data_IF_187468800136
#
_entry.id   IF_187468800136
#
_cell.length_a   1.000
_cell.length_b   1.000
_cell.length_c   1.000
_cell.angle_alpha   90.00
_cell.angle_beta   90.00
_cell.angle_gamma   90.00
#
_symmetry.space_group_name_H-M   'P 1'
#
loop_
_entity.id
_entity.type
_entity.pdbx_description
1 polymer ?
#
# COMPACT_ATOMS: atom_id res chain seq x y z
N UNK A 1 -11.83 -11.87 -35.66
CA UNK A 1 -10.74 -11.80 -34.46
C UNK A 1 -11.21 -10.63 -33.68
N UNK A 2 -11.23 -10.29 -32.25
CA UNK A 2 -11.03 -9.26 -31.76
C UNK A 2 -10.65 -8.50 -31.22
N UNK A 3 -10.28 -7.24 -30.60
CA UNK A 3 -9.53 -6.33 -30.42
C UNK A 3 -8.72 -7.17 -28.93
N UNK A 4 -9.61 -7.74 -27.91
CA UNK A 4 -9.37 -8.48 -27.35
C UNK A 4 -8.13 -9.91 -27.14
N UNK A 5 -8.50 -10.29 -28.32
CA UNK A 5 -7.69 -11.41 -28.92
C UNK A 5 -6.17 -11.09 -29.36
N UNK A 6 -6.19 -9.67 -29.96
CA UNK A 6 -4.80 -9.01 -29.83
C UNK A 6 -4.13 -8.01 -28.71
N UNK A 7 -4.70 -8.14 -27.90
CA UNK A 7 -4.42 -7.81 -26.96
C UNK A 7 -4.01 -8.81 -25.38
N UNK A 8 -4.15 -10.13 -26.07
CA UNK A 8 -4.03 -11.31 -25.23
C UNK A 8 -2.50 -11.80 -25.87
N UNK A 9 -2.46 -11.50 -27.00
CA UNK A 9 -0.85 -11.53 -27.84
C UNK A 9 -0.02 -11.07 -27.47
N UNK A 10 -0.34 -9.98 -27.20
CA UNK A 10 0.60 -8.73 -26.62
C UNK A 10 0.68 -8.44 -25.21
N UNK A 11 -0.02 -9.48 -24.76
CA UNK A 11 0.63 -9.31 -23.22
C UNK A 11 1.74 -10.58 -22.94
N UNK A 12 3.26 -9.62 -23.32
CA UNK A 12 4.38 -10.88 -22.80
C UNK A 12 4.41 -11.48 -21.90
N UNK A 13 4.29 -12.75 -22.12
CA UNK A 13 5.30 -13.72 -21.07
C UNK A 13 5.87 -12.78 -20.18
N UNK A 14 5.82 -12.89 -19.24
CA UNK A 14 6.89 -11.93 -17.91
C UNK A 14 7.89 -12.94 -18.34
N UNK A 15 8.82 -11.64 -18.91
CA UNK A 15 10.70 -11.98 -18.77
C UNK A 15 11.06 -12.63 -17.75
N UNK A 16 11.36 -14.04 -18.00
CA UNK A 16 11.92 -14.87 -16.72
C UNK A 16 12.97 -13.79 -16.57
N UNK A 17 12.94 -14.13 -14.80
CA UNK A 17 13.56 -13.15 -13.64
C UNK A 17 14.95 -13.95 -14.36
N UNK A 18 15.77 -13.10 -14.84
CA UNK A 18 17.28 -12.66 -14.64
C UNK A 18 17.37 -13.90 -13.41
N UNK A 19 18.75 -14.63 -13.79
CA UNK A 19 19.49 -14.87 -12.45
C UNK A 19 19.94 -13.80 -11.60
N UNK A 20 19.38 -13.94 -10.33
CA UNK A 20 19.74 -13.07 -9.25
C UNK A 20 21.38 -12.96 -9.15
N UNK A 21 22.34 -12.14 -9.31
CA UNK A 21 23.63 -12.48 -9.44
C UNK A 21 24.06 -11.13 -8.22
N UNK A 22 24.12 -11.70 -7.00
CA UNK A 22 24.25 -11.22 -5.69
C UNK A 22 25.69 -10.94 -5.63
N UNK A 23 25.64 -9.55 -5.66
CA UNK A 23 27.56 -8.78 -5.59
C UNK A 23 27.76 -8.72 -3.67
N UNK A 24 28.31 -9.69 -3.45
CA UNK A 24 28.46 -9.26 -1.98
C UNK A 24 29.74 -8.12 -1.59
N UNK A 25 29.25 -7.75 -0.33
CA UNK A 25 29.62 -6.36 0.26
C UNK A 25 30.36 -6.58 1.30
N UNK A 26 31.58 -6.00 1.49
CA UNK A 26 32.03 -6.37 2.89
C UNK A 26 31.90 -5.21 3.33
N UNK A 27 32.01 -4.99 4.50
CA UNK A 27 32.17 -3.19 5.70
C UNK A 27 33.73 -4.38 6.74
N UNK A 28 34.28 -3.00 6.73
CA UNK A 28 35.88 -3.10 7.37
C UNK A 28 35.47 -4.05 8.49
N UNK A 29 36.25 -4.82 9.46
CA UNK A 29 36.19 -5.32 10.52
C UNK A 29 35.73 -5.31 11.59
N UNK A 30 35.90 -3.36 11.41
CA UNK A 30 35.17 -2.82 12.92
C UNK A 30 33.55 -3.25 13.12
N UNK A 31 33.16 -3.34 12.43
CA UNK A 31 31.78 -3.10 11.54
C UNK A 31 30.81 -4.61 12.09
N UNK A 32 32.49 -5.97 12.63
CA UNK A 32 31.68 -7.64 12.17
C UNK A 32 30.57 -7.58 13.11
N UNK A 33 30.67 -6.91 14.57
CA UNK A 33 30.38 -7.22 15.89
C UNK A 33 28.46 -6.27 15.58
N UNK A 34 28.55 -5.33 14.94
CA UNK A 34 27.35 -4.51 15.13
C UNK A 34 26.73 -5.32 13.88
N UNK A 35 27.47 -5.81 12.61
CA UNK A 35 26.38 -6.89 11.52
C UNK A 35 26.15 -8.24 12.23
N UNK A 36 26.87 -9.13 13.30
CA UNK A 36 26.37 -9.87 14.08
C UNK A 36 25.27 -9.60 14.65
N UNK A 37 25.27 -8.50 15.89
CA UNK A 37 24.02 -8.22 16.68
C UNK A 37 23.11 -7.66 15.52
N UNK A 38 22.80 -7.25 14.09
CA UNK A 38 22.23 -6.77 13.45
C UNK A 38 20.89 -8.30 13.16
N UNK A 39 21.96 -9.31 12.38
CA UNK A 39 21.74 -10.76 11.86
C UNK A 39 20.95 -11.16 13.15
N UNK A 40 21.29 -10.92 14.44
CA UNK A 40 20.17 -12.07 15.51
C UNK A 40 19.20 -10.86 15.55
N UNK A 41 19.51 -9.39 15.93
CA UNK A 41 17.87 -8.90 16.38
C UNK A 41 16.80 -8.97 15.05
N UNK A 42 17.39 -9.31 13.92
CA UNK A 42 16.70 -9.46 12.97
C UNK A 42 15.49 -10.66 13.01
N UNK A 43 16.81 -12.32 13.44
CA UNK A 43 15.88 -13.36 14.01
C UNK A 43 14.94 -13.08 14.87
N UNK A 44 15.43 -12.31 16.15
CA UNK A 44 14.21 -12.52 17.05
C UNK A 44 13.29 -11.41 17.34
N UNK A 45 13.03 -10.52 16.39
CA UNK A 45 12.37 -9.53 15.77
C UNK A 45 11.24 -10.65 14.86
N UNK A 46 11.60 -11.34 13.89
CA UNK A 46 10.89 -12.04 13.01
C UNK A 46 9.90 -13.23 13.69
N UNK A 47 10.46 -13.70 14.67
CA UNK A 47 9.97 -14.44 15.85
C UNK A 47 9.34 -13.62 16.84
N UNK A 48 9.37 -13.05 17.17
CA UNK A 48 8.37 -12.50 17.83
C UNK A 48 7.21 -11.88 17.09
N UNK A 49 7.52 -11.18 16.38
CA UNK A 49 6.27 -10.61 15.20
C UNK A 49 5.43 -11.99 14.67
N UNK A 50 6.12 -13.10 14.36
CA UNK A 50 5.11 -14.44 14.17
C UNK A 50 4.58 -14.81 15.36
N UNK A 51 4.60 -14.92 16.71
CA UNK A 51 4.24 -15.00 17.85
C UNK A 51 3.05 -14.07 17.90
N UNK A 52 3.33 -12.80 18.00
CA UNK A 52 2.63 -11.36 18.01
C UNK A 52 0.87 -11.74 16.85
N UNK A 53 1.62 -12.15 15.86
CA UNK A 53 0.78 -12.05 15.02
C UNK A 53 -0.86 -13.26 15.42
N UNK A 54 0.21 -14.38 15.70
CA UNK A 54 -0.70 -15.56 15.84
C UNK A 54 -1.32 -15.58 17.02
N UNK A 55 -1.14 -14.55 18.42
CA UNK A 55 -1.76 -14.16 19.61
C UNK A 55 -3.09 -13.35 18.93
N UNK A 56 -2.27 -12.53 18.10
CA UNK A 56 -4.06 -11.49 17.25
C UNK A 56 -4.65 -12.29 16.78
N UNK A 57 -4.43 -13.23 15.76
CA UNK A 57 -5.11 -13.95 15.21
C UNK A 57 -6.20 -14.93 16.05
N UNK A 58 -5.77 -14.99 17.28
CA UNK A 58 -6.48 -16.13 18.43
C UNK A 58 -7.64 -15.52 19.40
N UNK A 59 -6.53 -14.54 19.31
CA UNK A 59 -7.65 -13.08 20.37
C UNK A 59 -8.65 -12.65 19.65
N UNK A 60 -8.72 -12.22 18.40
CA UNK A 60 -9.44 -11.47 17.51
C UNK A 60 -10.98 -11.65 17.92
N UNK A 61 -11.36 -13.25 17.30
CA UNK A 61 -13.11 -13.26 17.46
C UNK A 61 -13.10 -13.32 19.08
N UNK A 62 -12.90 -13.31 19.99
CA UNK A 62 -13.00 -12.53 21.38
C UNK A 62 -13.28 -11.50 21.82
N UNK A 63 -12.43 -10.85 21.49
CA UNK A 63 -12.11 -9.36 21.64
C UNK A 63 -13.81 -8.72 20.58
N UNK A 64 -13.87 -9.45 18.98
CA UNK A 64 -14.52 -8.63 18.45
C UNK A 64 -16.41 -8.73 19.51
N UNK A 65 -16.28 -10.49 20.01
CA UNK A 65 -17.79 -10.75 20.77
C UNK A 65 -17.81 -9.45 22.03
N UNK A 66 -16.50 -9.31 22.72
CA UNK A 66 -16.52 -8.86 23.72
C UNK A 66 -16.82 -7.04 23.41
N UNK A 67 -16.08 -6.85 22.15
CA UNK A 67 -16.77 -5.47 21.48
C UNK A 67 -18.42 -5.19 21.23
N UNK A 68 -18.50 -6.35 21.18
CA UNK A 68 -20.31 -6.13 20.59
C UNK A 68 -21.32 -6.40 21.96
N UNK A 69 -20.80 -6.97 22.81
CA UNK A 69 -21.55 -6.88 23.95
C UNK A 69 -21.49 -5.77 25.17
N UNK A 70 -20.29 -4.98 24.84
CA UNK A 70 -20.52 -3.54 25.00
C UNK A 70 -20.65 -2.62 24.36
N UNK A 71 -21.28 -2.88 23.25
CA UNK A 71 -21.86 -1.97 22.08
C UNK A 71 -23.51 -2.11 22.26
N UNK A 72 -24.08 -3.42 22.78
CA UNK A 72 -25.24 -3.75 23.03
C UNK A 72 -25.40 -2.90 24.91
N UNK A 73 -24.76 -2.94 25.51
CA UNK A 73 -25.27 -2.19 26.51
C UNK A 73 -24.96 -0.88 26.51
N UNK A 74 -24.07 -0.54 25.82
CA UNK A 74 -23.59 1.42 26.00
C UNK A 74 -25.04 1.87 25.20
N UNK A 75 -25.38 0.96 24.07
CA UNK A 75 -26.75 1.31 22.97
C UNK A 75 -25.75 2.52 22.22
N UNK A 76 -24.44 2.40 22.11
CA UNK A 76 -23.92 3.62 21.22
C UNK A 76 -22.10 2.59 20.76
N UNK A 77 -21.57 3.02 19.91
CA UNK A 77 -20.13 2.74 19.92
C UNK A 77 -19.08 2.66 21.38
N UNK A 78 -18.62 2.03 21.96
CA UNK A 78 -17.75 2.03 22.70
C UNK A 78 -16.47 3.01 22.84
N UNK A 79 -16.02 3.42 21.12
CA UNK A 79 -14.99 3.66 21.12
C UNK A 79 -13.42 3.19 21.04
N UNK A 80 -12.26 3.25 21.76
CA UNK A 80 -11.65 2.69 22.11
C UNK A 80 -11.54 1.72 23.42
N UNK A 81 -11.45 0.58 23.40
CA UNK A 81 -11.63 -0.04 24.82
C UNK A 81 -10.07 -0.57 24.60
N UNK A 82 -9.54 -1.02 26.32
CA UNK A 82 -8.72 -1.61 26.60
C UNK A 82 -9.15 -2.90 27.37
N UNK A 83 -7.75 -3.72 26.59
CA UNK A 83 -8.27 -5.04 27.20
C UNK A 83 -6.68 -4.80 28.38
N UNK A 84 -7.41 -5.66 29.48
CA UNK A 84 -6.40 -5.66 30.60
C UNK A 84 -6.35 -6.96 31.29
N UNK A 85 -5.12 -7.29 31.43
CA UNK A 85 -4.24 -8.27 32.59
C UNK A 85 -4.93 -9.01 33.21
N UNK A 86 -5.15 -9.99 33.98
CA UNK A 86 -6.16 -10.42 35.23
C UNK A 86 -5.62 -9.81 36.75
N UNK A 87 -4.62 -9.11 36.76
CA UNK A 87 -3.74 -8.18 37.47
C UNK A 87 -4.07 -6.41 37.22
N UNK A 88 -4.89 -6.15 35.97
CA UNK A 88 -5.41 -4.77 35.72
C UNK A 88 -4.06 -4.13 35.16
N UNK A 89 -3.43 -4.84 34.16
CA UNK A 89 -2.64 -4.01 33.44
C UNK A 89 -2.94 -3.69 32.08
N UNK A 90 -2.87 -2.83 31.13
CA UNK A 90 -3.46 -3.00 30.33
C UNK A 90 -2.37 -3.33 29.15
N UNK A 91 -2.65 -4.73 28.70
CA UNK A 91 -2.41 -5.67 27.24
C UNK A 91 -2.56 -4.58 25.91
N UNK A 92 -3.49 -4.61 26.07
CA UNK A 92 -3.75 -3.62 24.65
C UNK A 92 -4.67 -2.87 24.64
N UNK A 93 -5.12 -2.10 23.38
CA UNK A 93 -6.37 -1.38 22.61
C UNK A 93 -6.91 -1.79 21.69
N UNK A 94 -8.18 -1.93 22.23
CA UNK A 94 -9.00 -2.52 21.29
C UNK A 94 -9.66 -1.12 20.28
N UNK A 95 -9.28 -1.27 19.08
CA UNK A 95 -9.88 0.12 18.55
C UNK A 95 -10.64 -0.61 17.16
N UNK A 96 -12.08 -0.33 16.95
CA UNK A 96 -12.74 -1.05 16.04
C UNK A 96 -12.68 0.35 14.71
N UNK A 97 -12.15 -0.07 13.86
CA UNK A 97 -11.99 1.28 12.71
C UNK A 97 -13.31 0.69 11.72
N UNK A 98 -13.55 1.90 11.24
CA UNK A 98 -14.65 2.42 10.18
C UNK A 98 -13.76 2.67 8.76
N UNK A 99 -13.84 1.19 8.56
CA UNK A 99 -12.77 1.02 7.49
C UNK A 99 -12.71 -0.82 7.22
N UNK A 100 -13.64 -1.02 5.77
CA UNK A 100 -13.83 -2.52 5.42
C UNK A 100 -12.81 -2.42 4.27
N UNK A 101 -12.79 -3.88 4.07
CA UNK A 101 -11.83 -4.56 3.28
C UNK A 101 -13.32 -4.14 2.13
N UNK A 102 -12.50 -4.50 0.49
CA UNK A 102 -13.61 -4.95 -0.68
C UNK A 102 -14.21 -6.34 -0.39
N UNK A 103 -15.37 -6.20 -0.78
CA UNK A 103 -16.47 -7.06 -0.30
C UNK A 103 -16.71 -7.62 -2.05
N UNK A 104 -16.63 -8.79 -2.39
CA UNK A 104 -17.29 -9.36 -3.81
C UNK A 104 -18.29 -9.36 -3.45
N UNK A 105 -18.87 -9.11 -4.94
CA UNK A 105 -20.80 -8.98 -5.14
C UNK A 105 -21.95 -10.02 -4.76
N UNK A 106 -21.58 -11.38 -4.28
CA UNK A 106 -22.03 -12.26 -3.71
C UNK A 106 -22.39 -11.93 -1.77
N UNK A 107 -21.13 -11.51 -1.54
CA UNK A 107 -21.19 -11.29 -0.34
C UNK A 107 -21.46 -9.85 0.21
N UNK A 108 -21.79 -9.14 -0.74
CA UNK A 108 -22.10 -7.54 -0.93
C UNK A 108 -23.82 -7.47 -1.14
N UNK A 109 -24.39 -8.44 -1.90
CA UNK A 109 -25.71 -8.83 -2.03
C UNK A 109 -26.44 -9.60 -0.64
N UNK A 110 -25.83 -10.13 -0.01
CA UNK A 110 -26.26 -11.30 1.34
C UNK A 110 -26.42 -9.71 2.31
N UNK A 111 -25.15 -8.63 2.38
CA UNK A 111 -25.34 -8.05 3.27
C UNK A 111 -26.24 -6.90 3.12
N UNK A 112 -26.76 -6.87 1.82
CA UNK A 112 -27.96 -5.67 1.33
C UNK A 112 -29.06 -6.38 1.41
N UNK A 113 -29.35 -7.98 1.12
CA UNK A 113 -30.39 -8.45 1.54
C UNK A 113 -30.78 -8.74 3.14
N UNK A 114 -29.24 -8.57 4.30
CA UNK A 114 -30.09 -8.64 5.28
C UNK A 114 -30.08 -7.55 6.57
N UNK A 115 -29.21 -6.24 5.95
CA UNK A 115 -29.19 -5.06 6.35
C UNK A 115 -29.70 -4.27 5.95
N UNK A 116 -29.78 -3.93 4.77
CA UNK A 116 -30.69 -3.00 3.64
C UNK A 116 -29.49 -2.58 2.58
N UNK A 117 -30.22 -2.01 1.82
CA UNK A 117 -29.14 -1.46 0.86
C UNK A 117 -28.04 -0.09 0.74
N UNK A 118 -28.92 0.56 1.99
CA UNK A 118 -27.72 1.64 2.42
C UNK A 118 -26.80 1.57 3.46
N UNK A 119 -26.21 0.03 3.44
CA UNK A 119 -24.83 0.07 4.13
C UNK A 119 -23.92 -0.95 3.13
N UNK A 120 -24.58 -0.35 1.92
CA UNK A 120 -23.08 -0.89 0.79
C UNK A 120 -23.48 -0.12 -0.28
N UNK A 121 -22.17 0.54 -0.39
CA UNK A 121 -21.76 1.80 -1.59
C UNK A 121 -20.90 1.08 -2.57
N UNK A 122 -21.44 1.51 -3.78
CA UNK A 122 -21.09 0.93 -5.41
C UNK A 122 -20.27 2.50 -5.83
N UNK A 123 -19.13 2.18 -5.25
CA UNK A 123 -18.14 3.34 -6.28
C UNK A 123 -17.77 2.81 -6.81
N UNK A 124 -17.48 3.65 -8.30
CA UNK A 124 -16.97 3.71 -9.58
C UNK A 124 -15.78 4.82 -9.54
N UNK A 125 -14.64 3.89 -9.52
CA UNK A 125 -13.60 5.15 -9.50
C UNK A 125 -12.66 4.87 -11.38
N UNK A 126 -12.99 6.14 -12.07
CA UNK A 126 -12.40 6.29 -13.20
C UNK A 126 -11.22 6.73 -13.23
N UNK A 127 -10.03 6.18 -14.22
CA UNK A 127 -8.59 6.49 -13.86
C UNK A 127 -8.16 6.68 -15.39
N UNK A 128 -7.29 7.43 -15.83
CA UNK A 128 -6.63 7.80 -17.30
C UNK A 128 -5.37 6.61 -16.96
N UNK A 129 -5.49 6.12 -18.05
CA UNK A 129 -3.78 5.16 -18.77
C UNK A 129 -3.15 6.69 -18.15
N UNK A 130 -1.64 6.32 -18.10
CA UNK A 130 -1.09 8.02 -18.22
C UNK A 130 -0.48 7.90 -19.90
N UNK A 131 -0.21 6.94 -20.19
CA UNK A 131 0.77 6.26 -21.29
C UNK A 131 -0.04 7.56 -22.61
N UNK A 132 -1.68 6.95 -22.50
CA UNK A 132 -2.12 7.41 -23.30
C UNK A 132 -2.48 8.78 -23.11
N UNK A 133 -3.21 9.18 -21.62
CA UNK A 133 -3.10 10.55 -21.38
C UNK A 133 -2.51 11.66 -21.69
N UNK A 134 -0.87 11.10 -21.66
CA UNK A 134 0.27 11.73 -22.39
C UNK A 134 0.23 12.11 -23.39
N UNK A 135 0.10 11.08 -24.71
CA UNK A 135 0.08 11.19 -25.62
C UNK A 135 -0.90 12.00 -26.58
N UNK A 136 -1.79 12.05 -25.51
CA UNK A 136 -3.13 12.77 -25.77
C UNK A 136 -3.86 14.07 -25.37
N UNK A 137 -2.72 14.50 -24.59
CA UNK A 137 -3.37 15.43 -23.50
C UNK A 137 -4.10 16.97 -24.00
N UNK A 138 -3.68 16.98 -25.12
CA UNK A 138 -3.61 18.45 -25.85
C UNK A 138 -5.42 18.66 -26.46
N UNK A 139 -5.25 16.96 -26.75
CA UNK A 139 -6.80 16.47 -27.59
C UNK A 139 -7.84 16.65 -26.14
N UNK A 140 -7.79 15.99 -25.28
CA UNK A 140 -8.11 16.23 -24.16
C UNK A 140 -8.64 17.48 -23.63
N UNK A 141 -7.40 18.43 -23.63
CA UNK A 141 -7.15 19.58 -22.80
C UNK A 141 -8.63 20.96 -24.22
N UNK A 142 -8.15 20.15 -24.72
CA UNK A 142 -9.07 21.26 -25.65
C UNK A 142 -10.61 20.75 -25.52
N UNK A 143 -10.72 19.58 -25.39
CA UNK A 143 -12.27 19.10 -25.50
C UNK A 143 -13.04 19.51 -24.07
N UNK A 144 -12.01 19.54 -23.20
CA UNK A 144 -12.73 19.96 -21.57
C UNK A 144 -12.59 21.59 -22.13
N UNK A 145 -12.26 21.95 -22.41
CA UNK A 145 -11.74 23.60 -22.25
C UNK A 145 -13.23 24.13 -23.18
N UNK A 146 -13.79 23.63 -24.46
CA UNK A 146 -14.77 23.84 -25.24
C UNK A 146 -15.72 22.86 -24.79
N UNK A 147 -15.84 22.06 -23.80
CA UNK A 147 -17.10 21.64 -23.60
C UNK A 147 -18.24 22.80 -22.32
N UNK A 148 -19.18 22.00 -22.31
CA UNK A 148 -20.09 22.81 -21.51
C UNK A 148 -19.97 22.51 -20.31
N UNK A 149 -19.47 22.60 -19.07
CA UNK A 149 -18.96 22.47 -18.38
C UNK A 149 -19.03 23.81 -17.54
N UNK A 150 -19.15 23.42 -16.34
CA UNK A 150 -18.99 25.35 -16.00
C UNK A 150 -17.65 25.35 -15.57
N UNK A 151 -16.82 26.73 -15.43
CA UNK A 151 -15.80 26.69 -15.65
C UNK A 151 -15.10 26.49 -14.26
N UNK A 152 -15.38 26.58 -13.44
CA UNK A 152 -15.34 26.49 -11.96
C UNK A 152 -15.05 24.44 -11.27
N UNK A 153 -15.86 24.00 -12.66
CA UNK A 153 -16.11 22.56 -12.12
C UNK A 153 -14.52 21.93 -13.07
N UNK A 154 -14.44 22.98 -14.41
CA UNK A 154 -13.34 22.33 -15.14
C UNK A 154 -12.07 22.46 -14.56
N UNK A 155 -11.87 24.18 -13.75
CA UNK A 155 -10.70 24.59 -12.82
C UNK A 155 -10.11 23.52 -11.69
N UNK A 156 -11.43 22.05 -11.51
CA UNK A 156 -11.07 21.34 -10.90
C UNK A 156 -11.06 19.99 -11.20
N UNK A 157 -11.14 19.49 -12.59
CA UNK A 157 -11.80 18.22 -13.17
C UNK A 157 -10.67 17.76 -13.07
N UNK A 158 -9.00 17.99 -13.02
CA UNK A 158 -7.98 17.41 -13.56
C UNK A 158 -7.01 18.00 -11.82
N UNK A 159 -6.78 17.28 -11.71
CA UNK A 159 -5.73 17.39 -10.18
C UNK A 159 -4.67 16.83 -10.59
N UNK A 160 -3.52 17.41 -10.10
CA UNK A 160 -2.08 17.84 -10.53
C UNK A 160 -0.92 17.83 -8.90
N UNK A 161 -0.72 16.48 -8.98
CA UNK A 161 0.88 16.36 -7.69
C UNK A 161 1.98 16.55 -8.95
N UNK A 162 2.79 17.77 -8.49
CA UNK A 162 4.08 17.46 -9.21
C UNK A 162 4.78 17.18 -7.88
N UNK A 163 5.48 15.77 -8.55
CA UNK A 163 6.74 15.47 -8.03
C UNK A 163 8.35 15.82 -8.77
N UNK A 164 8.99 16.23 -8.60
CA UNK A 164 10.59 16.27 -8.60
C UNK A 164 11.15 15.01 -8.20
N UNK A 165 11.35 14.70 -9.27
CA UNK A 165 12.07 12.77 -8.83
C UNK A 165 13.48 12.57 -9.47
N UNK A 166 14.25 11.95 -9.10
CA UNK A 166 15.04 11.26 -9.61
C UNK A 166 15.11 10.30 -10.45
N UNK A 167 15.22 10.28 -12.24
CA UNK A 167 14.31 9.15 -13.04
C UNK A 167 15.08 7.60 -12.23
N UNK A 168 14.11 6.92 -12.63
CA UNK A 168 14.67 5.55 -12.19
C UNK A 168 15.80 5.31 -12.73
N UNK A 169 16.19 4.15 -13.11
CA UNK A 169 17.63 3.82 -13.47
C UNK A 169 19.31 4.65 -13.61
N UNK A 170 19.05 5.40 -12.95
CA UNK A 170 20.15 6.59 -13.16
C UNK A 170 21.29 5.30 -12.07
N UNK A 171 21.04 5.01 -10.99
CA UNK A 171 22.17 4.14 -10.35
C UNK A 171 22.86 3.20 -11.48
N UNK A 172 22.31 2.76 -12.24
CA UNK A 172 22.98 1.76 -13.30
C UNK A 172 23.34 2.67 -14.27
N UNK A 173 23.31 3.72 -14.76
CA UNK A 173 24.32 4.39 -15.38
C UNK A 173 25.55 5.70 -14.32
N UNK A 174 25.42 5.33 -13.27
CA UNK A 174 26.28 6.19 -12.13
C UNK A 174 27.69 6.56 -12.82
N UNK A 175 28.59 5.49 -13.63
CA UNK A 175 29.68 5.53 -14.46
C UNK A 175 29.72 6.25 -15.86
N UNK A 176 28.28 6.70 -16.13
CA UNK A 176 28.14 8.12 -16.76
C UNK A 176 28.57 9.24 -16.67
N UNK A 177 28.44 9.18 -15.08
CA UNK A 177 28.86 11.12 -14.61
C UNK A 177 29.73 11.12 -14.05
N UNK A 178 30.74 10.28 -14.08
CA UNK A 178 32.26 10.81 -13.38
C UNK A 178 32.69 9.87 -12.05
N UNK A 179 32.56 10.56 -11.08
CA UNK A 179 32.36 9.94 -9.72
C UNK A 179 31.70 9.68 -9.41
N UNK A 180 31.61 8.48 -9.33
CA UNK A 180 30.50 7.61 -8.69
C UNK A 180 30.33 7.88 -7.31
N UNK A 181 31.36 8.28 -6.52
CA UNK A 181 31.22 8.02 -5.04
C UNK A 181 30.27 9.43 -4.58
N UNK A 182 30.56 10.78 -5.67
CA UNK A 182 30.35 11.66 -5.56
C UNK A 182 29.09 12.24 -5.64
N UNK A 183 28.52 11.64 -6.93
CA UNK A 183 27.71 11.15 -7.99
C UNK A 183 26.49 10.79 -6.79
N UNK A 184 26.74 9.47 -6.11
CA UNK A 184 25.91 8.84 -4.91
C UNK A 184 25.91 9.60 -3.86
N UNK A 185 26.17 10.50 -3.88
CA UNK A 185 26.68 11.47 -2.11
C UNK A 185 25.05 12.93 -2.80
N UNK A 186 25.20 13.14 -3.93
CA UNK A 186 24.18 14.24 -4.73
C UNK A 186 23.07 13.51 -4.57
N UNK A 187 23.03 12.41 -5.42
CA UNK A 187 21.26 12.43 -5.40
C UNK A 187 20.84 11.12 -4.43
N UNK A 188 21.67 10.47 -3.60
CA UNK A 188 21.25 10.14 -2.04
C UNK A 188 20.24 9.31 -2.29
N UNK A 189 20.41 8.02 -2.81
CA UNK A 189 19.44 6.87 -3.26
C UNK A 189 19.16 6.40 -1.78
N UNK A 190 18.22 5.85 -1.88
CA UNK A 190 16.99 5.09 -0.53
C UNK A 190 18.11 3.92 -0.66
N UNK A 191 18.77 4.13 0.35
CA UNK A 191 19.56 2.58 1.18
C UNK A 191 18.68 1.63 2.36
N UNK A 192 18.29 0.81 1.82
CA UNK A 192 17.47 -0.11 2.66
C UNK A 192 18.17 -1.45 3.07
N UNK A 193 18.63 -1.09 4.59
CA UNK A 193 19.49 -2.94 5.27
C UNK A 193 18.17 -3.41 5.95
N UNK A 194 18.01 -4.16 4.98
CA UNK A 194 17.08 -5.44 4.94
C UNK A 194 17.57 -6.38 5.53
#
# INVERSE_FOLDING_TARGET
MSVFDKAKQSAGTGSAKKADNKETLTLAPEYNEALARLLQAKKDKKAAEAVVAALEADLKPAVTTLFAMKYEELKRNPGTCQLVTADGQTACKVIVKDQYADVDGDTRKLIAEQYGEDIVEEKTVYSFNPELLEKHMTVIASLIENSNIPQEDKDNLIEATTKLTIRKGIIDQANSYGNVGQFLSYIRPVTVIQ
#
